data_IF_450762643239
#
_entry.id   IF_450762643239
#
_cell.length_a   1.000
_cell.length_b   1.000
_cell.length_c   1.000
_cell.angle_alpha   90.00
_cell.angle_beta   90.00
_cell.angle_gamma   90.00
#
_symmetry.space_group_name_H-M   'P 1'
#
loop_
_entity.id
_entity.type
_entity.pdbx_description
1 polymer ?
#
# COMPACT_ATOMS: atom_id res chain seq x y z
N UNK A 1 10.11 -2.17 11.21
CA UNK A 1 8.55 -2.89 10.87
C UNK A 1 7.66 -2.85 12.03
N UNK A 2 6.32 -2.45 11.51
CA UNK A 2 5.28 -2.69 13.21
C UNK A 2 4.61 -3.99 12.86
N UNK A 3 4.44 -4.52 11.45
CA UNK A 3 3.21 -5.52 11.73
C UNK A 3 3.86 -6.81 10.49
N UNK A 4 4.19 -7.84 10.28
CA UNK A 4 4.14 -8.86 9.49
C UNK A 4 3.32 -10.03 9.43
N UNK A 5 2.39 -10.36 8.64
CA UNK A 5 1.55 -11.41 9.02
C UNK A 5 1.62 -12.12 7.30
N UNK A 6 2.19 -13.08 7.04
CA UNK A 6 1.96 -13.11 5.88
C UNK A 6 0.42 -13.50 5.31
N UNK A 7 0.72 -13.10 3.80
CA UNK A 7 -0.73 -13.17 3.05
C UNK A 7 -1.47 -11.98 3.51
N UNK A 8 -1.29 -11.34 4.39
CA UNK A 8 -2.25 -10.65 4.76
C UNK A 8 -2.19 -9.14 5.18
N UNK A 9 -0.99 -9.11 5.81
CA UNK A 9 -0.56 -7.83 6.12
C UNK A 9 0.81 -7.43 6.33
N UNK A 10 1.63 -6.26 5.67
CA UNK A 10 2.60 -5.67 6.13
C UNK A 10 2.60 -4.25 6.32
N UNK A 11 3.25 -4.14 7.69
CA UNK A 11 2.76 -2.91 8.40
C UNK A 11 4.31 -2.14 8.62
N UNK A 12 4.54 -0.89 8.79
CA UNK A 12 6.31 -0.03 9.27
C UNK A 12 5.46 1.22 9.52
N UNK A 13 6.64 1.49 10.29
CA UNK A 13 6.41 2.90 10.62
C UNK A 13 7.67 3.86 10.34
N UNK A 14 7.40 5.08 9.54
CA UNK A 14 8.69 5.62 9.19
C UNK A 14 8.89 6.90 10.16
N UNK A 15 9.57 7.35 10.74
CA UNK A 15 9.88 8.52 11.63
C UNK A 15 11.13 9.41 11.66
N UNK A 16 11.19 10.74 11.22
CA UNK A 16 11.98 11.55 10.65
C UNK A 16 13.09 11.61 11.93
N UNK A 17 14.05 11.85 12.09
CA UNK A 17 15.21 11.78 13.71
C UNK A 17 14.77 12.58 14.62
N UNK A 18 14.36 13.58 14.23
CA UNK A 18 13.91 14.17 15.64
C UNK A 18 12.37 14.19 15.59
N UNK A 19 11.50 13.76 17.28
CA UNK A 19 10.84 14.00 17.48
C UNK A 19 9.12 14.69 17.28
N UNK A 20 8.85 14.13 16.60
CA UNK A 20 7.19 15.65 16.40
C UNK A 20 7.12 15.93 15.22
N UNK A 21 8.31 15.56 13.93
CA UNK A 21 8.96 16.54 13.01
C UNK A 21 7.52 15.77 11.74
N UNK A 22 7.88 14.66 11.36
CA UNK A 22 7.15 13.80 10.54
C UNK A 22 7.37 12.26 11.22
N UNK A 23 6.22 11.31 10.97
CA UNK A 23 6.25 10.15 11.05
C UNK A 23 4.94 9.75 10.24
N UNK A 24 5.26 8.64 9.58
CA UNK A 24 3.95 8.31 8.85
C UNK A 24 4.10 6.26 8.96
N UNK A 25 3.14 5.93 9.37
CA UNK A 25 2.64 4.24 9.05
C UNK A 25 2.45 3.89 8.04
N UNK A 26 2.63 3.22 7.52
CA UNK A 26 2.32 2.49 5.93
C UNK A 26 1.71 1.19 6.10
N UNK A 27 0.97 0.74 5.61
CA UNK A 27 0.36 -0.26 6.07
C UNK A 27 0.03 -1.25 4.26
N UNK A 28 -0.09 -2.43 4.16
CA UNK A 28 -0.08 -3.17 2.93
C UNK A 28 -0.87 -4.19 3.49
N UNK A 29 -2.58 -4.04 2.94
CA UNK A 29 -3.43 -5.42 2.96
C UNK A 29 -3.62 -6.05 2.38
N UNK A 30 -3.90 -7.21 1.96
CA UNK A 30 -3.47 -8.25 1.61
C UNK A 30 -5.17 -9.14 1.51
N UNK A 31 -6.24 -8.84 1.44
CA UNK A 31 -7.53 -9.51 1.23
C UNK A 31 -7.62 -10.43 0.06
N UNK A 32 -7.81 -11.99 0.35
CA UNK A 32 -8.13 -13.05 -0.30
C UNK A 32 -9.77 -12.74 -0.78
N UNK A 33 -9.79 -12.78 -2.22
CA UNK A 33 -11.02 -12.83 -2.98
C UNK A 33 -11.54 -14.45 -3.89
N UNK A 34 -12.53 -14.73 -3.68
CA UNK A 34 -12.72 -15.53 -4.94
C UNK A 34 -11.82 -16.83 -4.69
N UNK A 35 -12.12 -17.06 -3.66
CA UNK A 35 -10.92 -18.39 -2.91
C UNK A 35 -10.12 -18.43 -2.49
N UNK A 36 -9.19 -16.94 -2.72
CA UNK A 36 -8.20 -16.92 -3.03
C UNK A 36 -7.23 -16.98 -3.85
N UNK A 37 -8.21 -17.39 -5.02
CA UNK A 37 -8.11 -16.74 -6.74
C UNK A 37 -7.32 -15.22 -7.12
N UNK A 38 -8.23 -14.47 -6.18
CA UNK A 38 -7.57 -13.21 -6.44
C UNK A 38 -7.49 -12.48 -5.13
N UNK A 39 -6.86 -10.94 -5.37
CA UNK A 39 -6.31 -10.60 -3.75
C UNK A 39 -6.83 -9.47 -4.32
N UNK A 40 -7.60 -8.69 -3.16
CA UNK A 40 -7.94 -6.72 -3.25
C UNK A 40 -6.67 -6.80 -2.26
N UNK A 41 -5.99 -5.61 -2.76
CA UNK A 41 -4.26 -4.71 -2.55
C UNK A 41 -5.09 -3.58 -1.95
N UNK A 42 -4.70 -3.36 -0.29
CA UNK A 42 -5.11 -1.70 -0.39
C UNK A 42 -3.89 -1.52 0.73
N UNK A 43 -3.13 -0.53 0.02
CA UNK A 43 -1.99 0.24 0.56
C UNK A 43 -2.78 1.82 1.19
N UNK A 44 -2.37 1.74 2.74
CA UNK A 44 -2.75 2.84 3.11
C UNK A 44 -1.43 3.65 4.03
N UNK A 45 -1.29 4.79 4.03
CA UNK A 45 -0.20 5.77 4.40
C UNK A 45 -0.91 6.84 5.12
N UNK A 46 -0.48 6.95 6.30
CA UNK A 46 -1.32 7.75 7.42
C UNK A 46 0.11 8.52 8.15
N UNK A 47 0.34 9.69 7.60
CA UNK A 47 0.77 11.16 8.04
C UNK A 47 0.29 11.48 9.40
N UNK A 48 1.15 11.61 10.80
CA UNK A 48 1.37 12.38 11.63
C UNK A 48 2.02 13.36 11.36
N UNK A 49 2.05 13.75 12.90
CA UNK A 49 3.79 15.21 12.91
C UNK A 49 2.36 16.35 12.54
N UNK A 50 3.38 17.22 12.08
CA UNK A 50 2.92 19.13 12.23
C UNK A 50 3.13 19.15 11.05
N UNK A 51 3.95 18.12 10.33
CA UNK A 51 3.54 18.09 8.54
C UNK A 51 2.91 17.39 8.22
N UNK A 52 2.04 16.43 8.53
CA UNK A 52 0.95 15.70 8.23
C UNK A 52 -0.24 16.76 8.14
N UNK A 53 0.03 17.39 9.16
CA UNK A 53 -1.32 18.63 9.18
C UNK A 53 -1.31 19.64 8.34
N UNK A 54 -0.25 19.58 7.65
CA UNK A 54 0.26 21.21 6.60
C UNK A 54 0.61 20.74 5.61
N UNK A 55 0.04 19.88 4.88
CA UNK A 55 -0.24 19.37 3.87
C UNK A 55 -0.87 19.56 2.45
N UNK A 56 -0.74 20.47 1.41
CA UNK A 56 -1.65 21.41 1.00
C UNK A 56 -2.66 20.16 -0.44
N UNK A 57 -3.55 20.74 -0.42
CA UNK A 57 -4.59 19.70 -1.26
C UNK A 57 -4.10 19.39 -2.51
N UNK A 58 -3.21 20.23 -3.35
CA UNK A 58 -2.38 19.96 -4.66
C UNK A 58 -1.46 18.52 -4.36
N UNK A 59 -0.37 18.72 -3.16
CA UNK A 59 0.82 17.67 -2.78
C UNK A 59 -0.32 16.39 -2.61
N UNK A 60 -1.53 16.17 -1.73
CA UNK A 60 -2.16 15.19 -1.10
C UNK A 60 -2.45 14.85 -2.54
N UNK A 61 -3.30 15.29 -3.80
CA UNK A 61 -3.62 14.59 -4.96
C UNK A 61 -2.22 14.17 -5.55
N UNK A 62 -1.10 14.63 -5.47
CA UNK A 62 -0.01 14.49 -5.94
C UNK A 62 0.15 13.10 -5.67
N UNK A 63 0.80 13.16 -4.13
CA UNK A 63 0.48 11.32 -3.25
C UNK A 63 -0.28 10.45 -3.50
N UNK A 64 -1.33 10.90 -3.99
CA UNK A 64 -2.65 10.10 -4.11
C UNK A 64 -2.41 9.34 -5.15
N UNK A 65 -2.33 10.22 -6.29
CA UNK A 65 -2.02 9.77 -7.30
C UNK A 65 -0.60 8.50 -8.19
N UNK A 66 0.15 9.02 -7.29
CA UNK A 66 1.89 8.45 -6.67
C UNK A 66 1.34 6.82 -6.23
N UNK A 67 0.10 6.80 -5.09
CA UNK A 67 0.17 5.59 -4.80
C UNK A 67 -1.03 4.37 -5.45
N UNK A 68 -1.91 5.11 -6.56
CA UNK A 68 -2.68 4.77 -7.56
C UNK A 68 -1.69 4.47 -8.72
N UNK A 69 -0.70 5.11 -9.14
CA UNK A 69 0.73 4.73 -9.96
C UNK A 69 1.39 3.61 -9.38
N UNK A 70 1.38 3.17 -8.21
CA UNK A 70 2.28 2.24 -7.70
C UNK A 70 0.85 1.01 -7.83
N UNK A 71 -0.21 0.82 -7.36
CA UNK A 71 -0.75 -0.19 -7.50
C UNK A 71 -0.83 -0.31 -8.44
N UNK A 72 -0.94 0.14 -9.89
CA UNK A 72 -1.41 -0.43 -11.01
C UNK A 72 -0.03 -1.31 -11.27
N UNK A 73 1.51 -0.68 -11.35
CA UNK A 73 2.18 -1.39 -11.76
C UNK A 73 2.50 -2.63 -10.57
N UNK A 74 2.10 -2.82 -9.31
CA UNK A 74 2.14 -3.71 -8.51
C UNK A 74 1.21 -4.80 -9.28
N UNK A 75 0.11 -4.34 -9.83
CA UNK A 75 -0.56 -5.12 -9.99
C UNK A 75 -0.68 -5.88 -11.49
N UNK A 76 -0.06 -5.19 -12.04
CA UNK A 76 0.38 -6.03 -13.64
C UNK A 76 1.35 -6.96 -13.25
N UNK A 77 2.71 -6.19 -12.36
CA UNK A 77 3.24 -6.82 -12.50
C UNK A 77 3.16 -8.40 -11.51
N UNK A 78 2.57 -8.64 -10.66
CA UNK A 78 1.47 -9.93 -9.36
C UNK A 78 0.69 -10.85 -10.43
N UNK A 79 0.12 -10.15 -11.53
CA UNK A 79 -0.62 -10.66 -12.60
C UNK A 79 0.05 -11.66 -13.34
N UNK A 80 1.13 -10.53 -14.35
CA UNK A 80 1.98 -11.23 -15.36
C UNK A 80 3.14 -12.46 -15.02
N UNK A 81 3.64 -12.52 -13.36
CA UNK A 81 3.92 -13.78 -12.85
C UNK A 81 3.33 -15.02 -12.96
N UNK A 82 1.91 -14.73 -12.96
CA UNK A 82 0.80 -16.14 -13.13
C UNK A 82 0.46 -16.46 -14.44
N UNK A 83 1.24 -17.43 -14.74
CA UNK A 83 0.93 -18.43 -15.96
C UNK A 83 -0.86 -18.66 -15.87
N UNK A 84 -1.38 -17.85 -16.54
CA UNK A 84 -2.75 -18.25 -17.07
C UNK A 84 -3.00 -19.47 -16.93
N UNK A 85 -3.82 -20.34 -15.71
CA UNK A 85 -4.22 -21.53 -15.87
C UNK A 85 -5.21 -21.62 -16.85
N UNK A 86 -4.77 -22.32 -17.78
CA UNK A 86 -5.61 -22.18 -18.88
C UNK A 86 -7.26 -22.67 -18.63
N UNK A 87 -8.38 -21.86 -18.99
CA UNK A 87 -9.43 -22.28 -18.80
C UNK A 87 -10.00 -23.20 -19.64
N UNK A 88 -9.90 -24.22 -19.39
CA UNK A 88 -11.02 -25.22 -19.62
C UNK A 88 -11.01 -26.44 -18.90
N UNK A 89 -12.56 -26.17 -18.83
CA UNK A 89 -13.35 -27.22 -18.93
C UNK A 89 -14.65 -26.90 -19.11
#
# INVERSE_FOLDING_TARGET
>A
MTRVEPARELAWRSAAPVPGSFDATHRFLLEPLDDGTRTRFTQVETFGGVAGALVPGPLRDRLRAGFETMNEALRERAESTIPVADARE
#
